data_IF_670749556052
#
_entry.id   IF_670749556052
#
_cell.length_a   1.000
_cell.length_b   1.000
_cell.length_c   1.000
_cell.angle_alpha   90.00
_cell.angle_beta   90.00
_cell.angle_gamma   90.00
#
_symmetry.space_group_name_H-M   'P 1'
#
loop_
_entity.id
_entity.type
_entity.pdbx_description
1 polymer ?
#
# COMPACT_ATOMS: atom_id res chain seq x y z
N UNK A 1 -8.72 6.74 -15.15
CA UNK A 1 -7.76 5.91 -14.25
C UNK A 1 -6.79 6.27 -14.06
N UNK A 2 -6.16 6.78 -13.07
CA UNK A 2 -4.59 6.60 -13.05
C UNK A 2 -4.02 5.69 -12.17
N UNK A 3 -3.51 5.39 -13.35
CA UNK A 3 -2.67 4.10 -12.98
C UNK A 3 -1.49 4.97 -12.29
N UNK A 4 -0.92 4.74 -10.45
CA UNK A 4 -0.67 5.87 -10.19
C UNK A 4 1.39 5.55 -10.76
N UNK A 5 1.70 6.32 -10.92
CA UNK A 5 2.82 6.44 -11.99
C UNK A 5 4.23 5.72 -11.25
N UNK A 6 3.98 5.26 -9.88
CA UNK A 6 5.34 4.66 -9.32
C UNK A 6 4.59 3.19 -8.72
N UNK A 7 4.52 2.14 -9.72
CA UNK A 7 4.17 0.88 -8.82
C UNK A 7 5.34 0.31 -8.51
N UNK A 8 6.11 0.05 -7.39
CA UNK A 8 7.00 -0.79 -7.18
C UNK A 8 7.07 -2.21 -6.86
N UNK A 9 6.06 -2.68 -6.73
CA UNK A 9 5.64 -4.35 -6.25
C UNK A 9 3.87 -4.09 -6.93
N UNK A 10 4.33 -5.86 -7.33
CA UNK A 10 2.34 -5.99 -7.78
C UNK A 10 2.49 -7.38 -7.53
N UNK A 11 1.31 -7.70 -6.27
CA UNK A 11 1.20 -8.74 -6.01
C UNK A 11 -0.23 -9.05 -7.20
N UNK A 12 -0.80 -10.79 -5.86
CA UNK A 12 -1.99 -10.84 -6.45
C UNK A 12 -3.51 -10.01 -6.11
N UNK A 13 -3.09 -9.79 -4.81
CA UNK A 13 -4.46 -8.28 -4.63
C UNK A 13 -4.28 -7.71 -4.19
N UNK A 14 -2.85 -6.96 -3.49
CA UNK A 14 -2.25 -6.06 -3.32
C UNK A 14 -0.78 -5.56 -4.34
N UNK A 15 -0.73 -3.95 -4.55
CA UNK A 15 1.06 -3.67 -4.93
C UNK A 15 0.95 -1.99 -3.99
N UNK A 16 2.24 -2.25 -4.03
CA UNK A 16 2.97 -1.04 -3.64
C UNK A 16 3.67 -0.04 -4.48
N UNK A 17 2.79 0.83 -4.26
CA UNK A 17 3.04 2.39 -4.85
C UNK A 17 3.92 3.61 -3.81
N UNK A 18 4.03 4.29 -4.43
CA UNK A 18 4.33 6.18 -4.09
C UNK A 18 3.80 6.57 -3.05
N UNK A 19 2.26 6.06 -2.82
CA UNK A 19 1.40 6.22 -1.63
C UNK A 19 1.36 5.25 -0.86
N UNK A 20 1.85 3.93 -0.96
CA UNK A 20 1.39 2.82 0.44
C UNK A 20 1.69 1.61 -0.22
N UNK A 21 0.26 0.80 0.40
CA UNK A 21 0.12 -0.03 -0.30
C UNK A 21 -1.42 -0.34 -0.11
N UNK A 22 -1.92 -0.60 -1.96
CA UNK A 22 -2.98 -0.40 -2.37
C UNK A 22 -3.41 -1.97 -2.91
N UNK A 23 -5.08 -1.82 -2.83
CA UNK A 23 -5.83 -2.88 -3.43
C UNK A 23 -5.22 -2.54 -5.04
N UNK A 24 -5.45 -3.70 -5.75
CA UNK A 24 -5.64 -4.24 -6.67
C UNK A 24 -6.79 -3.75 -7.27
N UNK A 25 -7.20 -4.13 -6.64
CA UNK A 25 -9.24 -4.64 -7.61
C UNK A 25 -9.59 -3.00 -6.62
N UNK A 26 -10.39 -2.58 -7.83
CA UNK A 26 -10.94 -0.82 -7.53
C UNK A 26 -12.22 -1.44 -6.48
N UNK A 27 -12.76 -2.35 -6.72
CA UNK A 27 -14.26 -3.41 -6.03
C UNK A 27 -14.29 -2.57 -4.18
N UNK A 28 -13.02 -2.31 -3.59
CA UNK A 28 -13.08 -1.59 -2.38
C UNK A 28 -12.69 0.03 -2.50
N UNK A 29 -13.07 0.53 -3.62
CA UNK A 29 -13.19 1.86 -3.30
C UNK A 29 -11.67 2.70 -2.56
N UNK A 30 -10.72 1.81 -2.38
CA UNK A 30 -9.54 2.16 -1.98
C UNK A 30 -9.31 2.32 -0.02
N UNK A 31 -10.91 1.32 0.41
CA UNK A 31 -11.16 1.44 1.57
C UNK A 31 -9.69 1.32 2.65
N UNK A 32 -9.78 -0.44 1.75
CA UNK A 32 -8.22 -0.76 2.57
C UNK A 32 -6.97 -0.07 2.10
N UNK A 33 -6.86 0.39 1.64
CA UNK A 33 -5.52 1.32 1.14
C UNK A 33 -4.63 1.55 2.42
N UNK A 34 -3.86 1.46 2.52
CA UNK A 34 -2.75 1.74 3.82
C UNK A 34 -1.37 3.13 2.92
N UNK A 35 -1.83 4.20 3.40
CA UNK A 35 -0.57 5.06 2.82
C UNK A 35 0.35 4.84 3.25
N UNK A 36 1.38 6.11 2.91
CA UNK A 36 2.94 5.18 2.96
C UNK A 36 3.46 5.66 4.52
N UNK A 37 2.72 7.03 5.15
CA UNK A 37 2.84 7.11 6.83
C UNK A 37 2.52 6.35 7.92
N UNK A 38 1.46 5.18 7.20
CA UNK A 38 1.07 4.20 8.19
C UNK A 38 1.52 2.45 7.92
N UNK A 39 2.22 2.58 7.38
CA UNK A 39 3.15 1.12 6.82
C UNK A 39 3.19 0.65 8.05
N UNK A 40 3.84 1.72 9.11
CA UNK A 40 4.32 1.08 10.11
C UNK A 40 3.50 0.77 11.50
N UNK A 41 2.20 1.28 11.14
CA UNK A 41 1.39 0.95 12.61
C UNK A 41 1.15 -0.32 12.53
N UNK A 42 0.90 -0.51 13.96
CA UNK A 42 0.54 -1.96 14.57
C UNK A 42 -0.84 -2.52 14.23
N UNK A 43 -1.01 -3.91 13.65
CA UNK A 43 -2.64 -3.96 13.52
C UNK A 43 -3.42 -3.73 12.18
N UNK A 44 -2.35 -3.37 11.36
CA UNK A 44 -3.19 -2.18 10.10
C UNK A 44 -3.88 -3.28 9.35
N UNK A 45 -3.84 -4.70 9.49
CA UNK A 45 -4.68 -5.88 8.71
C UNK A 45 -5.97 -6.35 9.35
N UNK A 46 -5.99 -5.59 10.86
CA UNK A 46 -6.94 -6.47 11.81
C UNK A 46 -8.29 -6.14 10.97
N UNK A 47 -8.45 -4.99 10.40
CA UNK A 47 -10.11 -4.34 9.47
C UNK A 47 -10.30 -5.39 8.55
N UNK A 48 -8.81 -5.54 7.81
CA UNK A 48 -8.78 -6.69 6.48
C UNK A 48 -9.40 -8.22 7.04
N UNK A 49 -8.95 -8.62 7.85
CA UNK A 49 -8.80 -10.28 8.25
C UNK A 49 -10.07 -11.16 8.72
N UNK A 50 -10.97 -9.88 8.72
CA UNK A 50 -12.26 -10.10 8.58
C UNK A 50 -13.36 -10.40 7.37
N UNK A 51 -12.28 -10.02 6.07
CA UNK A 51 -12.94 -10.17 4.91
C UNK A 51 -12.63 -11.79 4.14
N UNK A 52 -13.56 -12.06 3.64
CA UNK A 52 -13.31 -12.99 3.11
C UNK A 52 -12.26 -13.50 1.25
N UNK A 53 -12.34 -11.69 1.15
CA UNK A 53 -11.47 -11.74 0.41
C UNK A 53 -9.99 -11.50 0.07
N UNK A 54 -9.57 -11.08 1.42
CA UNK A 54 -8.70 -11.01 1.98
C UNK A 54 -7.20 -11.75 1.87
N UNK A 55 -6.30 -12.09 1.15
CA UNK A 55 -5.10 -12.37 1.29
C UNK A 55 -3.98 -12.05 1.92
N UNK A 56 -3.54 -12.21 3.13
CA UNK A 56 -3.07 -11.79 4.17
C UNK A 56 -1.79 -12.18 3.87
N UNK A 57 -1.24 -13.32 3.34
CA UNK A 57 0.30 -13.83 3.10
C UNK A 57 0.56 -12.55 1.61
N UNK A 58 -0.41 -12.06 0.81
CA UNK A 58 0.34 -11.40 -0.36
C UNK A 58 0.29 -9.53 0.35
N UNK A 59 -0.49 -9.64 1.38
CA UNK A 59 -0.55 -8.06 2.04
C UNK A 59 0.89 -8.17 3.07
N UNK A 60 1.02 -9.12 3.46
CA UNK A 60 2.04 -9.17 4.57
C UNK A 60 3.43 -9.24 3.44
N UNK A 61 3.69 -9.41 2.36
CA UNK A 61 4.37 -9.57 1.42
C UNK A 61 5.05 -8.00 1.08
N UNK A 62 3.50 -7.64 0.50
CA UNK A 62 3.49 -5.46 0.28
C UNK A 62 3.89 -4.93 1.10
N UNK A 63 3.61 -5.57 2.73
CA UNK A 63 3.96 -4.79 3.76
C UNK A 63 5.55 -4.60 3.83
N UNK A 64 5.83 -5.75 3.39
CA UNK A 64 7.68 -5.88 3.84
C UNK A 64 8.62 -5.20 2.81
N UNK A 65 7.97 -5.32 1.55
CA UNK A 65 7.96 -4.21 0.05
C UNK A 65 8.33 -3.03 0.58
N UNK A 66 6.97 -2.61 0.69
CA UNK A 66 6.76 -1.43 1.52
C UNK A 66 7.76 -0.21 2.56
N UNK A 67 7.81 -1.43 3.28
CA UNK A 67 8.82 -0.89 4.78
C UNK A 67 10.44 -1.14 4.16
N UNK A 68 10.77 -1.45 2.90
CA UNK A 68 12.39 -1.82 2.42
C UNK A 68 12.47 -0.49 1.94
N UNK A 69 11.39 -0.46 0.87
CA UNK A 69 11.12 0.82 0.01
C UNK A 69 11.56 2.17 0.24
N UNK A 70 10.79 2.20 1.81
CA UNK A 70 10.63 3.96 2.63
C UNK A 70 11.82 3.68 3.29
N UNK A 71 12.85 3.14 3.85
CA UNK A 71 13.95 2.89 4.31
C UNK A 71 14.97 3.51 2.77
N UNK A 72 14.95 2.47 1.83
CA UNK A 72 15.96 3.00 0.87
C UNK A 72 15.60 4.45 -0.09
N UNK A 73 14.71 4.84 -0.44
CA UNK A 73 14.18 5.86 -0.53
C UNK A 73 13.23 6.43 -0.92
N UNK A 74 13.03 7.28 0.33
CA UNK A 74 11.95 8.21 1.27
C UNK A 74 10.87 9.18 0.29
N UNK A 75 12.02 9.65 -0.34
CA UNK A 75 11.59 10.42 -1.46
C UNK A 75 10.55 10.22 -2.31
N UNK A 76 10.78 8.78 -3.22
CA UNK A 76 9.95 8.08 -4.26
C UNK A 76 8.80 7.60 -3.38
N UNK A 77 8.72 7.37 -2.32
CA UNK A 77 7.48 6.90 -1.53
C UNK A 77 7.23 7.88 -0.38
N UNK A 78 6.49 8.74 -0.95
CA UNK A 78 5.93 9.92 0.04
C UNK A 78 4.55 10.14 -0.32
N UNK A 79 3.42 10.65 0.40
CA UNK A 79 2.35 11.20 0.45
C UNK A 79 2.44 12.29 -0.53
N UNK A 80 1.41 12.41 -1.48
CA UNK A 80 1.40 14.03 -2.76
C UNK A 80 1.50 14.82 -2.55
N UNK A 81 0.56 15.24 -1.33
CA UNK A 81 0.46 16.23 -0.61
C UNK A 81 2.30 17.11 -0.02
N UNK A 82 3.22 17.18 -0.23
CA UNK A 82 4.46 17.63 0.14
C UNK A 82 4.53 18.17 -1.29
N UNK A 83 3.72 17.90 -2.74
CA UNK A 83 3.91 18.81 -3.53
C UNK A 83 2.84 20.10 -3.41
N UNK A 84 2.19 20.19 -2.72
CA UNK A 84 1.43 22.02 -2.52
C UNK A 84 2.26 23.07 -2.09
N UNK A 85 3.40 23.42 -2.54
CA UNK A 85 3.94 24.56 -2.19
C UNK A 85 3.38 25.66 -2.43
#
# INVERSE_FOLDING_TARGET
MVLHRHVFWLGRQWAVTGYGVQAVSQSHKMRFDVAAEHIWDDGIDAPMRTEVWFDADDFAQALEVARRRSREDPRTFQSPMSDER
#
